data_IF_495986648072
#
_entry.id   IF_495986648072
#
_cell.length_a   1.000
_cell.length_b   1.000
_cell.length_c   1.000
_cell.angle_alpha   90.00
_cell.angle_beta   90.00
_cell.angle_gamma   90.00
#
_symmetry.space_group_name_H-M   'P 1'
#
loop_
_entity.id
_entity.type
_entity.pdbx_description
1 polymer ?
#
# COMPACT_ATOMS: atom_id res chain seq x y z
N UNK A 1 4.97 -81.81 -9.87
CA UNK A 1 6.60 -82.36 -9.22
C UNK A 1 7.30 -82.36 -10.19
N UNK A 2 7.94 -81.12 -10.33
CA UNK A 2 9.32 -81.06 -10.96
C UNK A 2 10.47 -80.11 -10.00
N UNK A 3 11.48 -81.40 -9.45
CA UNK A 3 12.67 -80.83 -8.83
C UNK A 3 13.55 -80.84 -9.91
N UNK A 4 14.91 -79.82 -9.68
CA UNK A 4 15.70 -79.48 -9.87
C UNK A 4 16.91 -78.74 -9.62
N UNK A 5 17.30 -78.72 -8.61
CA UNK A 5 18.78 -77.66 -8.12
C UNK A 5 20.10 -78.22 -8.83
N UNK A 6 20.89 -76.92 -9.04
CA UNK A 6 22.30 -77.10 -9.55
C UNK A 6 22.74 -75.71 -8.96
N UNK A 7 24.18 -76.23 -8.82
CA UNK A 7 25.22 -75.22 -7.87
C UNK A 7 26.41 -74.72 -8.67
N UNK A 8 26.51 -73.74 -8.11
CA UNK A 8 28.06 -73.07 -7.92
C UNK A 8 29.53 -73.27 -8.57
N UNK A 9 29.73 -72.42 -9.76
CA UNK A 9 31.08 -71.40 -8.82
C UNK A 9 31.31 -70.41 -9.58
N UNK A 10 32.26 -69.38 -9.07
CA UNK A 10 33.25 -68.40 -9.33
C UNK A 10 34.09 -68.47 -10.48
N UNK A 11 34.51 -67.10 -10.63
CA UNK A 11 35.60 -66.67 -11.31
C UNK A 11 35.76 -65.09 -11.25
N UNK A 12 36.33 -64.54 -11.02
CA UNK A 12 37.14 -62.90 -11.24
C UNK A 12 37.94 -62.97 -11.63
N UNK A 13 37.80 -61.64 -12.45
CA UNK A 13 39.40 -61.00 -12.83
C UNK A 13 38.76 -59.36 -13.40
N UNK A 14 39.49 -58.57 -12.78
CA UNK A 14 39.51 -56.85 -12.94
C UNK A 14 40.04 -56.74 -14.03
N UNK A 15 39.24 -55.40 -14.59
CA UNK A 15 40.11 -54.28 -14.69
C UNK A 15 39.29 -52.76 -15.01
N UNK A 16 39.83 -51.47 -14.36
CA UNK A 16 39.64 -50.87 -14.62
C UNK A 16 39.28 -49.97 -15.85
N UNK A 17 38.95 -48.61 -15.51
CA UNK A 17 38.86 -47.22 -16.41
C UNK A 17 37.49 -47.19 -17.31
N UNK A 18 36.76 -45.91 -17.20
CA UNK A 18 37.15 -44.70 -16.89
C UNK A 18 36.31 -44.16 -16.63
N UNK A 19 36.40 -43.08 -15.33
CA UNK A 19 35.68 -41.93 -15.18
C UNK A 19 35.29 -40.88 -16.16
N UNK A 20 34.16 -40.79 -16.46
CA UNK A 20 33.61 -39.20 -16.66
C UNK A 20 32.59 -39.18 -15.72
N UNK A 21 32.62 -38.16 -15.24
CA UNK A 21 31.66 -36.52 -14.99
C UNK A 21 30.25 -37.00 -13.91
N UNK A 22 29.42 -37.34 -13.13
CA UNK A 22 28.37 -36.86 -12.42
C UNK A 22 29.03 -35.66 -12.12
N UNK A 23 28.35 -34.52 -13.14
CA UNK A 23 28.12 -33.00 -12.40
C UNK A 23 27.20 -32.65 -12.85
N UNK A 24 26.30 -31.98 -12.12
CA UNK A 24 25.15 -31.00 -12.80
C UNK A 24 23.68 -31.45 -12.36
N UNK A 25 23.85 -32.11 -10.75
CA UNK A 25 22.71 -31.85 -10.79
C UNK A 25 22.62 -30.30 -9.41
N UNK A 26 22.72 -29.68 -9.93
CA UNK A 26 22.65 -28.10 -9.86
C UNK A 26 22.91 -27.18 -10.69
N UNK A 27 22.20 -27.43 -11.87
CA UNK A 27 21.78 -26.02 -12.94
C UNK A 27 20.63 -25.94 -13.87
N UNK A 28 19.64 -26.50 -13.09
CA UNK A 28 18.59 -25.89 -13.69
C UNK A 28 18.37 -24.53 -13.57
N UNK A 29 19.07 -23.71 -14.43
CA UNK A 29 18.46 -22.18 -14.53
C UNK A 29 17.42 -21.49 -14.10
N UNK A 30 17.67 -20.19 -13.18
CA UNK A 30 16.53 -19.60 -12.60
C UNK A 30 15.80 -18.90 -13.83
N UNK A 31 15.26 -19.77 -14.73
CA UNK A 31 14.30 -19.11 -15.63
C UNK A 31 12.99 -20.01 -15.80
N UNK A 32 12.22 -20.01 -14.73
CA UNK A 32 10.46 -19.86 -14.95
C UNK A 32 10.36 -20.21 -13.57
N UNK A 33 9.86 -18.21 -13.15
CA UNK A 33 9.15 -17.78 -12.43
C UNK A 33 8.29 -16.61 -12.90
N UNK A 34 7.96 -16.16 -14.55
CA UNK A 34 7.43 -15.43 -14.85
C UNK A 34 6.43 -15.40 -15.69
N UNK A 35 6.48 -16.95 -15.88
CA UNK A 35 4.84 -17.83 -16.96
C UNK A 35 3.60 -17.70 -15.67
N UNK A 36 3.80 -17.71 -14.69
CA UNK A 36 2.58 -18.46 -13.70
C UNK A 36 2.34 -17.33 -12.93
N UNK A 37 2.25 -15.70 -13.61
CA UNK A 37 1.12 -15.52 -12.45
C UNK A 37 0.06 -15.42 -13.01
N UNK A 38 -0.58 -16.04 -11.72
CA UNK A 38 -2.38 -16.36 -12.59
C UNK A 38 -2.70 -15.08 -13.34
N UNK A 39 -3.06 -15.34 -14.39
CA UNK A 39 -4.09 -14.50 -15.27
C UNK A 39 -5.43 -14.23 -13.97
N UNK A 40 -5.87 -12.87 -13.56
CA UNK A 40 -6.25 -12.62 -12.97
C UNK A 40 -8.08 -12.82 -13.05
N UNK A 41 -8.68 -13.52 -12.07
CA UNK A 41 -9.91 -14.12 -11.81
C UNK A 41 -10.67 -14.18 -13.14
N UNK A 42 -11.08 -15.07 -13.89
CA UNK A 42 -11.43 -15.17 -14.95
C UNK A 42 -13.08 -15.71 -15.15
N UNK A 43 -13.42 -14.43 -15.36
CA UNK A 43 -15.39 -14.08 -15.07
C UNK A 43 -15.73 -14.35 -16.59
N UNK A 44 -17.05 -15.47 -16.37
CA UNK A 44 -18.08 -15.19 -17.60
C UNK A 44 -18.82 -14.26 -18.05
N UNK A 45 -19.52 -13.69 -18.86
CA UNK A 45 -19.70 -12.60 -19.49
C UNK A 45 -21.15 -12.42 -18.85
N UNK A 46 -21.62 -13.80 -18.21
CA UNK A 46 -22.85 -12.66 -17.83
C UNK A 46 -22.24 -12.30 -15.71
N UNK A 47 -21.21 -13.03 -15.54
CA UNK A 47 -20.42 -12.41 -14.45
C UNK A 47 -20.01 -11.01 -14.48
N UNK A 48 -19.55 -10.98 -15.41
CA UNK A 48 -18.64 -9.44 -15.96
C UNK A 48 -20.11 -8.00 -16.17
N UNK A 49 -21.33 -8.43 -16.30
CA UNK A 49 -21.94 -7.90 -16.86
C UNK A 49 -22.42 -7.21 -15.53
N UNK A 50 -22.99 -8.49 -14.40
CA UNK A 50 -22.69 -7.86 -12.89
C UNK A 50 -21.96 -7.25 -12.12
N UNK A 51 -20.91 -7.50 -12.25
CA UNK A 51 -20.12 -7.15 -12.02
C UNK A 51 -19.77 -5.17 -12.42
N UNK A 52 -20.35 -4.76 -13.45
CA UNK A 52 -20.24 -3.51 -14.07
C UNK A 52 -21.63 -3.29 -13.25
N UNK A 53 -22.86 -3.68 -13.73
CA UNK A 53 -24.19 -3.19 -12.68
C UNK A 53 -24.06 -2.79 -11.65
N UNK A 54 -23.39 -3.22 -10.91
CA UNK A 54 -22.93 -3.54 -9.46
C UNK A 54 -22.18 -2.48 -9.37
N UNK A 55 -21.54 -1.94 -10.20
CA UNK A 55 -20.23 -0.41 -10.18
C UNK A 55 -21.04 0.46 -10.74
N UNK A 56 -21.91 0.34 -11.93
CA UNK A 56 -22.62 1.33 -11.75
C UNK A 56 -23.53 2.07 -10.52
N UNK A 57 -24.32 0.69 -10.03
CA UNK A 57 -25.09 1.28 -8.67
C UNK A 57 -24.57 2.01 -7.92
N UNK A 58 -23.33 1.40 -7.01
CA UNK A 58 -22.03 2.15 -6.59
C UNK A 58 -21.90 3.68 -7.29
N UNK A 59 -21.52 3.89 -8.20
CA UNK A 59 -21.03 4.84 -8.55
C UNK A 59 -22.18 6.25 -8.31
N UNK A 60 -23.17 5.63 -8.96
CA UNK A 60 -24.72 6.34 -8.61
C UNK A 60 -24.29 6.82 -7.02
N UNK A 61 -24.49 5.68 -6.27
CA UNK A 61 -25.11 5.84 -5.41
C UNK A 61 -23.89 6.53 -4.03
N UNK A 62 -22.97 6.94 -4.49
CA UNK A 62 -21.90 7.86 -3.90
C UNK A 62 -21.10 8.95 -4.61
N UNK A 63 -21.98 9.06 -5.68
CA UNK A 63 -21.21 10.77 -6.48
C UNK A 63 -21.53 11.41 -5.60
N UNK A 64 -22.72 11.56 -5.30
CA UNK A 64 -23.21 12.94 -4.14
C UNK A 64 -22.21 12.72 -2.90
N UNK A 65 -22.31 11.89 -2.64
CA UNK A 65 -21.53 11.89 -1.20
C UNK A 65 -20.36 11.98 -1.40
N UNK A 66 -19.35 11.74 -2.25
CA UNK A 66 -18.04 11.71 -2.79
C UNK A 66 -17.85 13.08 -2.81
N UNK A 67 -18.83 13.94 -3.54
CA UNK A 67 -18.75 15.42 -3.78
C UNK A 67 -18.45 16.35 -2.36
N UNK A 68 -19.84 16.25 -1.68
CA UNK A 68 -19.88 16.31 -0.36
C UNK A 68 -19.00 16.56 0.66
N UNK A 69 -18.06 15.03 0.58
CA UNK A 69 -16.92 14.67 1.19
C UNK A 69 -15.70 15.58 0.71
N UNK A 70 -15.20 15.55 -0.24
CA UNK A 70 -14.60 17.01 -1.00
C UNK A 70 -14.61 18.19 -0.86
N UNK A 71 -15.58 18.66 -0.65
CA UNK A 71 -16.37 20.07 -0.44
C UNK A 71 -15.76 20.28 1.30
N UNK A 72 -16.32 18.76 2.09
CA UNK A 72 -15.82 19.33 3.97
C UNK A 72 -14.39 18.70 3.65
N UNK A 73 -13.70 18.71 2.82
CA UNK A 73 -12.33 18.46 2.99
C UNK A 73 -11.82 19.86 2.81
N UNK A 74 -12.25 20.51 1.23
CA UNK A 74 -11.58 21.97 1.36
C UNK A 74 -12.16 22.88 2.36
N UNK A 75 -13.08 22.70 2.84
CA UNK A 75 -13.46 23.82 3.97
C UNK A 75 -12.43 23.51 5.13
N UNK A 76 -12.29 21.90 5.40
CA UNK A 76 -11.79 21.78 6.44
C UNK A 76 -10.00 22.25 6.07
N UNK A 77 -9.54 22.52 5.09
CA UNK A 77 -7.74 23.37 4.83
C UNK A 77 -9.02 24.49 4.76
N UNK A 78 -9.80 25.02 4.82
CA UNK A 78 -9.93 26.72 5.11
C UNK A 78 -9.89 27.19 6.25
N UNK A 79 -10.37 26.24 7.33
CA UNK A 79 -10.79 26.14 8.81
C UNK A 79 -9.30 26.75 9.38
N UNK A 80 -8.37 25.16 8.88
CA UNK A 80 -7.07 25.08 9.52
C UNK A 80 -6.23 26.27 9.25
N UNK A 81 -6.29 27.10 7.85
CA UNK A 81 -5.50 27.56 7.47
C UNK A 81 -5.72 29.13 8.17
N UNK A 82 -7.03 29.15 9.12
CA UNK A 82 -7.09 30.24 9.53
C UNK A 82 -6.27 30.88 10.66
N UNK A 83 -5.83 32.02 10.83
CA UNK A 83 -4.82 32.78 12.20
C UNK A 83 -5.28 32.55 12.98
N UNK A 84 -6.61 32.61 12.88
CA UNK A 84 -7.34 32.22 14.10
C UNK A 84 -8.57 31.22 14.40
N UNK A 85 -7.79 29.45 14.38
CA UNK A 85 -8.91 28.54 14.22
C UNK A 85 -9.66 28.33 14.70
N UNK A 86 -11.17 28.40 14.50
CA UNK A 86 -12.36 28.09 15.44
C UNK A 86 -12.75 26.78 15.27
N UNK A 87 -11.60 26.27 16.59
CA UNK A 87 -12.17 24.96 17.05
C UNK A 87 -13.79 23.92 16.67
N UNK A 88 -14.40 24.52 17.06
CA UNK A 88 -15.70 24.16 17.34
C UNK A 88 -16.41 23.77 15.67
N UNK A 89 -15.96 24.84 14.77
CA UNK A 89 -15.93 24.71 13.19
C UNK A 89 -15.41 23.60 12.48
N UNK A 90 -14.01 23.48 13.02
CA UNK A 90 -13.18 22.47 12.75
C UNK A 90 -13.58 20.90 13.37
N UNK A 91 -13.89 20.84 14.25
CA UNK A 91 -14.60 19.53 15.21
C UNK A 91 -16.03 18.90 14.12
N UNK A 92 -16.95 19.78 13.87
CA UNK A 92 -17.98 20.10 13.69
C UNK A 92 -18.12 19.32 12.22
N UNK A 93 -17.16 19.70 11.55
CA UNK A 93 -16.80 19.62 9.87
C UNK A 93 -15.76 18.12 10.10
N UNK A 94 -15.40 17.82 10.99
CA UNK A 94 -14.61 16.79 11.04
C UNK A 94 -15.55 15.58 11.12
N UNK A 95 -16.40 15.85 12.22
CA UNK A 95 -17.28 14.84 12.39
C UNK A 95 -18.59 14.59 11.07
N UNK A 96 -18.91 15.76 10.47
CA UNK A 96 -19.51 15.83 9.17
C UNK A 96 -19.12 14.81 8.29
N UNK A 97 -17.90 14.78 8.23
CA UNK A 97 -16.91 14.02 7.35
C UNK A 97 -16.10 12.67 7.73
N UNK A 98 -16.39 12.63 8.44
CA UNK A 98 -16.29 10.70 9.61
C UNK A 98 -17.60 10.38 9.11
N UNK A 99 -18.90 11.20 8.91
CA UNK A 99 -20.25 10.57 9.10
C UNK A 99 -19.92 9.87 7.36
N UNK A 100 -19.43 11.14 6.91
CA UNK A 100 -19.75 10.54 5.16
C UNK A 100 -18.92 9.61 4.26
N UNK A 101 -17.17 9.46 5.10
CA UNK A 101 -16.67 8.30 5.21
C UNK A 101 -16.94 6.78 5.63
N UNK A 102 -17.80 7.15 6.53
CA UNK A 102 -18.67 5.89 6.94
C UNK A 102 -19.86 5.44 5.92
N UNK A 103 -20.85 5.93 5.34
CA UNK A 103 -21.23 5.46 4.81
C UNK A 103 -20.94 5.48 3.45
N UNK A 104 -20.04 5.91 2.37
CA UNK A 104 -19.08 5.63 1.72
C UNK A 104 -18.30 4.36 1.76
N UNK A 105 -17.98 3.98 3.17
CA UNK A 105 -17.48 2.53 3.45
C UNK A 105 -18.42 1.54 3.46
N UNK A 106 -19.80 2.15 3.68
CA UNK A 106 -20.74 0.78 4.16
C UNK A 106 -21.03 0.61 2.38
N UNK A 107 -21.08 1.70 1.60
CA UNK A 107 -21.91 1.34 0.49
C UNK A 107 -20.74 0.27 -0.49
N UNK A 108 -19.29 1.05 -0.41
CA UNK A 108 -18.27 -0.02 -0.54
C UNK A 108 -18.00 -1.73 -0.11
N UNK A 109 -18.40 -1.58 1.23
CA UNK A 109 -18.68 -3.13 2.02
C UNK A 109 -19.53 -4.09 1.35
N UNK A 110 -21.07 -3.11 0.47
CA UNK A 110 -22.36 -3.67 0.21
C UNK A 110 -21.64 -4.08 -1.50
N UNK A 111 -21.07 -3.22 -1.92
CA UNK A 111 -21.00 -3.50 -3.64
C UNK A 111 -19.79 -4.52 -3.36
N UNK A 112 -19.06 -4.91 -2.41
CA UNK A 112 -17.87 -5.99 -2.05
C UNK A 112 -18.73 -7.38 -2.52
N UNK A 113 -19.60 -7.25 -1.19
CA UNK A 113 -20.33 -8.40 -0.71
C UNK A 113 -21.85 -8.80 -2.11
N UNK A 114 -22.25 -7.83 -2.97
CA UNK A 114 -22.86 -7.96 -4.09
C UNK A 114 -21.90 -8.50 -5.03
N UNK A 115 -20.69 -7.99 -4.88
CA UNK A 115 -19.92 -9.03 -6.43
C UNK A 115 -19.04 -10.34 -6.23
N UNK A 116 -19.10 -10.41 -4.22
CA UNK A 116 -18.84 -11.94 -4.24
C UNK A 116 -19.90 -12.93 -4.00
N UNK A 117 -21.59 -12.59 -3.91
CA UNK A 117 -22.40 -13.00 -4.42
C UNK A 117 -22.22 -14.17 -5.85
N UNK A 118 -21.96 -13.87 -6.97
CA UNK A 118 -22.25 -14.13 -8.16
C UNK A 118 -20.65 -14.80 -8.42
N UNK A 119 -19.60 -14.56 -7.46
CA UNK A 119 -18.63 -15.64 -7.61
C UNK A 119 -18.33 -16.71 -7.24
N UNK A 120 -17.70 -17.66 -7.88
CA UNK A 120 -17.64 -19.14 -8.18
C UNK A 120 -16.43 -19.12 -6.60
N UNK A 121 -16.86 -20.16 -5.36
CA UNK A 121 -15.98 -20.45 -4.60
C UNK A 121 -14.37 -20.83 -4.89
N UNK A 122 -14.13 -21.24 -6.29
CA UNK A 122 -12.95 -21.13 -6.43
C UNK A 122 -12.43 -19.88 -6.87
N UNK A 123 -13.29 -19.16 -7.26
CA UNK A 123 -13.10 -17.38 -7.82
C UNK A 123 -12.37 -16.37 -6.75
N UNK A 124 -13.72 -16.94 -5.20
CA UNK A 124 -13.93 -16.28 -4.03
C UNK A 124 -12.23 -16.41 -3.88
N UNK A 125 -11.83 -17.73 -3.50
CA UNK A 125 -10.29 -17.92 -2.86
C UNK A 125 -9.50 -16.86 -3.62
N UNK A 126 -9.63 -17.41 -4.83
CA UNK A 126 -8.57 -16.53 -5.92
C UNK A 126 -8.05 -15.02 -5.85
N UNK A 127 -9.70 -14.53 -5.15
CA UNK A 127 -9.68 -13.04 -4.89
C UNK A 127 -9.24 -12.51 -3.61
N UNK A 128 -9.43 -13.54 -2.65
CA UNK A 128 -9.10 -13.90 -1.24
C UNK A 128 -7.65 -13.84 -1.06
N UNK A 129 -6.90 -14.50 -1.90
CA UNK A 129 -5.70 -14.66 -2.02
C UNK A 129 -4.54 -13.84 -2.81
N UNK A 130 -5.49 -13.16 -3.52
CA UNK A 130 -4.72 -11.80 -4.68
C UNK A 130 -3.84 -11.26 -4.10
N UNK A 131 -2.21 -11.14 -4.11
CA UNK A 131 -1.53 -10.21 -3.48
C UNK A 131 -2.03 -8.67 -4.27
N UNK A 132 -2.32 -8.77 -3.13
CA UNK A 132 -1.97 -6.88 -2.82
C UNK A 132 -1.16 -6.21 -3.75
N UNK A 133 -1.08 -5.94 -5.38
CA UNK A 133 -0.20 -6.01 -6.35
C UNK A 133 0.31 -4.34 -5.28
N UNK A 134 1.82 -4.14 -4.47
CA UNK A 134 2.26 -3.03 -4.40
C UNK A 134 2.09 -2.22 -5.24
N UNK A 135 0.24 -1.80 -4.88
CA UNK A 135 0.65 -0.01 -5.80
C UNK A 135 1.45 1.03 -5.18
N UNK A 136 2.12 1.20 -5.76
CA UNK A 136 3.81 2.15 -5.32
C UNK A 136 5.18 0.97 -5.65
N UNK A 137 5.28 -0.19 -6.23
CA UNK A 137 6.58 -0.51 -7.44
C UNK A 137 6.00 -0.50 -8.80
N UNK A 138 5.39 1.14 -9.29
CA UNK A 138 6.60 1.26 -10.38
C UNK A 138 7.64 1.28 -10.40
N UNK A 139 7.98 -0.52 -10.80
CA UNK A 139 9.50 -0.40 -11.09
C UNK A 139 9.58 0.25 -12.73
N UNK A 140 10.72 1.31 -11.90
CA UNK A 140 10.87 2.14 -13.38
C UNK A 140 11.21 1.72 -14.26
N UNK A 141 9.81 2.57 -15.31
CA UNK A 141 10.34 2.24 -16.89
C UNK A 141 11.43 2.36 -17.40
N UNK A 142 12.63 2.00 -17.45
CA UNK A 142 13.19 2.08 -17.74
C UNK A 142 13.05 0.68 -19.03
N UNK A 143 13.11 1.34 -20.07
CA UNK A 143 12.39 0.89 -20.74
C UNK A 143 12.20 1.39 -21.95
N UNK A 144 13.35 1.26 -23.36
CA UNK A 144 13.77 1.73 -24.55
C UNK A 144 13.78 3.46 -24.55
N UNK A 145 15.08 3.25 -24.17
CA UNK A 145 15.52 4.70 -24.95
C UNK A 145 16.51 3.85 -26.64
N UNK A 146 15.68 3.56 -27.19
CA UNK A 146 15.82 3.08 -28.62
C UNK A 146 16.86 4.07 -28.67
N UNK A 147 18.38 3.93 -29.27
CA UNK A 147 19.24 4.38 -30.18
C UNK A 147 18.86 5.94 -30.41
N UNK A 148 19.74 6.53 -29.99
CA UNK A 148 19.51 8.41 -30.12
C UNK A 148 21.48 8.23 -29.79
N UNK A 149 22.18 8.13 -30.78
CA UNK A 149 24.15 8.44 -30.80
C UNK A 149 23.79 10.26 -30.11
N UNK A 150 24.88 9.88 -29.36
CA UNK A 150 25.19 11.02 -28.37
C UNK A 150 26.27 10.80 -27.55
N UNK A 151 27.71 10.91 -28.82
CA UNK A 151 29.05 11.11 -27.78
C UNK A 151 29.02 12.07 -26.92
N UNK A 152 30.08 11.69 -25.70
CA UNK A 152 30.85 12.59 -24.90
C UNK A 152 31.17 12.11 -23.63
N UNK A 153 32.08 11.24 -24.07
CA UNK A 153 33.37 11.40 -23.54
C UNK A 153 33.81 11.63 -21.76
N UNK A 154 33.69 10.60 -20.40
CA UNK A 154 34.23 11.01 -19.43
C UNK A 154 35.27 9.83 -18.86
N UNK A 155 36.28 10.03 -19.47
CA UNK A 155 37.40 8.50 -18.49
C UNK A 155 37.17 8.94 -17.15
N UNK A 156 36.80 8.15 -16.90
CA UNK A 156 37.79 7.46 -15.45
C UNK A 156 37.51 5.90 -15.06
N UNK A 157 39.09 5.62 -15.93
CA UNK A 157 39.54 3.69 -15.17
C UNK A 157 39.50 3.87 -14.40
N UNK A 158 39.38 2.97 -13.43
CA UNK A 158 39.53 2.55 -11.93
C UNK A 158 39.20 1.52 -11.75
N UNK A 159 40.57 0.50 -11.93
CA UNK A 159 40.02 -1.19 -11.23
C UNK A 159 40.53 -1.02 -10.09
N UNK A 160 39.21 -1.85 -9.84
CA UNK A 160 39.68 -2.74 -8.70
C UNK A 160 39.03 -4.08 -8.51
N UNK A 161 39.43 -5.43 -9.30
CA UNK A 161 39.20 -6.81 -8.79
C UNK A 161 38.92 -6.44 -6.86
N UNK A 162 37.60 -7.16 -6.84
CA UNK A 162 37.83 -7.01 -5.04
C UNK A 162 36.46 -8.88 -4.80
N UNK A 163 37.04 -9.76 -4.52
CA UNK A 163 35.79 -10.65 -4.42
C UNK A 163 35.09 -10.01 -2.39
N UNK A 164 34.14 -10.37 -2.83
CA UNK A 164 33.30 -10.67 -1.51
C UNK A 164 31.77 -10.73 -1.99
N UNK A 165 31.78 -12.63 -2.07
CA UNK A 165 30.70 -13.05 -1.76
C UNK A 165 29.97 -13.05 -0.30
N UNK A 166 29.17 -12.70 0.60
CA UNK A 166 28.78 -12.33 1.70
C UNK A 166 27.76 -11.88 2.29
N UNK A 167 26.83 -12.41 2.78
CA UNK A 167 25.17 -12.68 3.43
C UNK A 167 24.67 -11.14 3.41
N UNK A 168 23.48 -12.01 2.88
CA UNK A 168 22.28 -10.95 3.07
C UNK A 168 22.14 -10.43 4.39
N UNK A 169 22.26 -9.08 4.39
CA UNK A 169 21.34 -8.18 5.43
C UNK A 169 20.84 -7.01 4.73
N UNK A 170 19.61 -6.69 4.51
CA UNK A 170 19.02 -5.51 3.85
C UNK A 170 19.92 -4.14 4.19
N UNK A 171 20.89 -3.40 3.38
CA UNK A 171 20.87 -2.51 3.76
C UNK A 171 20.57 -1.45 3.18
N UNK A 172 19.49 -0.94 4.08
CA UNK A 172 18.90 0.09 3.79
C UNK A 172 19.05 1.27 3.25
N UNK A 173 18.31 1.31 1.90
CA UNK A 173 18.91 2.62 1.35
C UNK A 173 19.35 3.83 1.83
N UNK A 174 20.96 3.66 2.10
CA UNK A 174 22.48 5.08 2.03
C UNK A 174 22.42 5.60 0.51
N UNK A 175 21.24 6.00 0.00
CA UNK A 175 21.07 6.66 -1.17
C UNK A 175 19.35 7.23 -1.86
N UNK A 176 18.76 8.19 -0.35
CA UNK A 176 18.17 9.12 -0.67
C UNK A 176 17.82 10.29 0.55
N UNK A 177 19.21 10.69 0.58
CA UNK A 177 19.19 11.66 1.69
C UNK A 177 19.23 13.41 0.86
N UNK A 178 19.41 13.48 -0.73
CA UNK A 178 19.45 14.65 -1.40
C UNK A 178 18.34 14.70 -2.37
N UNK A 179 17.78 15.97 -1.97
CA UNK A 179 16.98 16.22 -3.35
C UNK A 179 14.75 15.86 -3.18
N UNK A 180 14.51 15.65 -1.75
CA UNK A 180 13.58 16.22 -1.37
C UNK A 180 13.55 17.46 -0.99
N UNK A 181 12.69 18.49 -1.89
CA UNK A 181 13.03 19.64 -1.10
C UNK A 181 13.06 19.84 0.11
N UNK A 182 13.75 20.32 1.15
CA UNK A 182 13.98 20.50 2.08
C UNK A 182 12.44 21.01 2.55
N UNK A 183 11.69 20.45 3.25
CA UNK A 183 10.63 21.40 3.71
C UNK A 183 10.89 22.62 5.05
N UNK A 184 11.47 23.17 4.65
CA UNK A 184 12.37 23.69 5.44
C UNK A 184 11.45 25.25 6.13
N UNK A 185 10.65 24.53 7.28
CA UNK A 185 9.75 25.60 8.11
C UNK A 185 10.42 26.62 8.80
N UNK A 186 11.76 26.94 8.05
CA UNK A 186 12.51 27.76 8.84
C UNK A 186 13.95 26.74 9.75
N UNK A 187 14.78 27.51 10.37
CA UNK A 187 15.67 26.60 11.23
C UNK A 187 14.67 26.66 12.73
N UNK A 188 14.48 25.61 13.03
CA UNK A 188 13.86 25.50 14.46
C UNK A 188 15.37 25.59 15.46
N UNK A 189 15.07 26.20 16.50
CA UNK A 189 15.57 26.34 17.73
C UNK A 189 15.56 25.29 18.55
N UNK A 190 16.64 25.05 18.95
CA UNK A 190 16.74 23.75 20.17
C UNK A 190 15.96 23.50 20.45
N UNK A 191 15.03 24.82 21.59
CA UNK A 191 14.37 24.68 22.62
C UNK A 191 13.10 24.34 21.99
N UNK A 192 12.79 24.75 20.39
CA UNK A 192 11.78 24.23 19.84
C UNK A 192 11.69 22.91 19.27
N UNK A 193 12.54 22.74 19.03
CA UNK A 193 13.42 21.12 18.76
C UNK A 193 12.76 20.26 19.96
N UNK A 194 13.17 20.40 21.26
CA UNK A 194 12.87 19.72 22.37
C UNK A 194 11.39 19.60 22.58
N UNK A 195 10.33 20.77 22.17
CA UNK A 195 9.44 20.79 22.79
C UNK A 195 8.28 19.98 21.64
N UNK A 196 8.62 20.04 19.99
CA UNK A 196 8.10 19.26 19.52
C UNK A 196 7.90 17.79 19.12
N UNK A 197 9.47 17.25 20.06
CA UNK A 197 9.88 15.85 20.49
C UNK A 197 8.71 15.72 21.42
N UNK A 198 8.90 16.66 22.59
CA UNK A 198 7.70 16.15 23.54
C UNK A 198 6.20 15.52 23.23
N UNK A 199 6.10 17.21 22.22
CA UNK A 199 4.60 17.34 21.84
C UNK A 199 4.35 15.81 21.35
N UNK A 200 5.28 15.12 19.97
CA UNK A 200 5.03 14.35 19.37
C UNK A 200 4.83 13.20 20.25
N UNK A 201 5.90 12.61 21.41
CA UNK A 201 5.64 11.61 22.34
C UNK A 201 4.68 11.92 23.04
N UNK A 202 4.05 12.67 23.38
CA UNK A 202 2.69 12.86 24.27
C UNK A 202 1.59 12.35 23.31
N UNK A 203 1.78 12.68 22.02
CA UNK A 203 0.60 12.23 21.10
C UNK A 203 0.86 11.02 20.67
N UNK A 204 1.62 10.27 20.58
CA UNK A 204 2.26 8.86 20.24
C UNK A 204 1.58 7.95 21.91
N UNK A 205 2.23 8.58 22.81
CA UNK A 205 0.90 8.02 23.74
C UNK A 205 0.15 8.39 23.73
N UNK A 206 -0.49 9.22 23.99
CA UNK A 206 -2.17 9.10 24.05
C UNK A 206 -2.91 8.58 23.10
N UNK A 207 -2.76 8.81 21.90
CA UNK A 207 -3.11 8.03 20.39
C UNK A 207 -2.40 6.30 20.30
N UNK A 208 -2.25 5.90 21.20
CA UNK A 208 -1.63 4.69 20.71
C UNK A 208 -2.72 3.67 21.13
N UNK A 209 -3.71 3.25 22.04
CA UNK A 209 -4.47 2.18 22.28
C UNK A 209 -5.32 2.80 20.97
N UNK A 210 -5.76 3.66 20.98
CA UNK A 210 -6.64 4.12 19.53
C UNK A 210 -6.17 3.45 18.15
N UNK A 211 -4.88 3.60 18.22
CA UNK A 211 -4.09 3.33 16.92
C UNK A 211 -4.09 1.26 17.14
N UNK A 212 -4.02 0.94 18.06
CA UNK A 212 -3.96 -0.23 18.32
C UNK A 212 -5.36 -1.06 18.17
N UNK A 213 -6.16 -0.60 18.79
CA UNK A 213 -7.79 -1.09 18.30
C UNK A 213 -8.40 -0.71 17.14
N UNK A 214 -7.78 0.20 16.62
CA UNK A 214 -8.47 0.57 14.81
C UNK A 214 -7.63 -0.60 14.10
N UNK A 215 -6.26 -1.00 14.72
CA UNK A 215 -5.79 -2.06 13.58
C UNK A 215 -6.25 -3.29 13.67
N UNK A 216 -6.35 -3.93 15.21
CA UNK A 216 -7.36 -4.86 15.42
C UNK A 216 -8.74 -4.93 14.53
N UNK A 217 -9.41 -4.25 14.71
CA UNK A 217 -10.86 -3.96 13.96
C UNK A 217 -10.49 -3.95 12.49
N UNK A 218 -9.74 -3.14 12.01
CA UNK A 218 -9.03 -3.62 10.51
C UNK A 218 -8.43 -4.74 10.23
N UNK A 219 -8.17 -5.36 10.92
CA UNK A 219 -7.77 -6.74 10.69
C UNK A 219 -9.09 -8.15 11.27
N UNK A 220 -9.58 -7.43 11.64
CA UNK A 220 -11.12 -8.38 11.72
C UNK A 220 -11.85 -8.33 10.91
N UNK A 221 -12.09 -6.72 10.24
CA UNK A 221 -13.05 -6.62 8.97
C UNK A 221 -12.05 -7.34 7.81
N UNK A 222 -10.83 -7.42 7.53
CA UNK A 222 -10.22 -8.47 6.49
C UNK A 222 -11.02 -9.51 6.80
N UNK A 223 -10.93 -10.18 8.10
CA UNK A 223 -10.58 -11.50 8.14
C UNK A 223 -12.41 -11.62 7.75
N UNK A 224 -12.75 -11.19 8.32
CA UNK A 224 -14.62 -10.92 8.04
C UNK A 224 -15.20 -11.57 6.19
N UNK A 225 -14.65 -10.13 6.00
CA UNK A 225 -14.97 -10.32 4.72
C UNK A 225 -14.44 -11.08 3.60
N UNK A 226 -13.52 -11.40 4.27
CA UNK A 226 -12.38 -13.19 3.73
C UNK A 226 -13.42 -14.45 3.80
N UNK A 227 -13.90 -14.40 4.91
CA UNK A 227 -15.12 -16.10 5.46
C UNK A 227 -15.90 -15.94 4.42
N UNK A 228 -16.12 -17.49 4.87
CA UNK A 228 -16.79 -18.33 3.69
C UNK A 228 -18.79 -17.46 3.69
N UNK A 229 -19.06 -17.34 4.68
CA UNK A 229 -20.21 -16.75 4.92
C UNK A 229 -19.96 -15.23 6.12
N UNK A 230 -20.23 -14.39 5.21
CA UNK A 230 -19.45 -12.86 5.92
C UNK A 230 -20.81 -12.40 6.40
N UNK A 231 -21.09 -12.66 7.74
CA UNK A 231 -22.03 -11.88 8.08
C UNK A 231 -22.23 -10.35 8.65
N UNK A 232 -22.82 -9.24 7.39
CA UNK A 232 -23.45 -8.88 7.30
C UNK A 232 -22.97 -7.43 7.98
N UNK A 233 -23.85 -7.94 8.95
CA UNK A 233 -24.26 -7.42 10.27
C UNK A 233 -22.97 -7.27 11.16
N UNK A 234 -22.70 -7.85 11.51
CA UNK A 234 -21.42 -7.84 12.30
C UNK A 234 -20.21 -7.06 11.28
N UNK A 235 -20.13 -7.35 10.33
CA UNK A 235 -19.12 -6.29 9.08
C UNK A 235 -19.53 -5.05 9.66
N UNK A 236 -20.81 -4.39 9.14
CA UNK A 236 -21.31 -2.95 9.89
C UNK A 236 -21.16 -2.64 10.94
N UNK A 237 -21.22 -3.39 12.28
CA UNK A 237 -20.93 -2.54 13.12
C UNK A 237 -19.21 -2.48 13.75
N UNK A 238 -18.53 -3.50 13.52
CA UNK A 238 -17.07 -3.33 13.47
C UNK A 238 -16.29 -2.24 12.04
N UNK A 239 -17.26 -1.91 11.36
CA UNK A 239 -16.73 -0.87 10.40
C UNK A 239 -17.45 0.50 10.99
N UNK A 240 -18.54 0.59 11.89
CA UNK A 240 -19.40 1.99 12.55
C UNK A 240 -18.50 2.14 14.14
N UNK A 241 -17.55 0.95 14.75
CA UNK A 241 -16.40 1.13 15.51
C UNK A 241 -15.44 2.04 15.13
N UNK A 242 -15.14 1.36 13.96
CA UNK A 242 -13.37 1.45 13.25
C UNK A 242 -13.96 3.45 13.02
N UNK A 243 -15.24 3.80 12.16
CA UNK A 243 -15.04 4.99 11.78
C UNK A 243 -14.86 5.56 13.22
N UNK A 244 -15.82 5.58 14.20
CA UNK A 244 -15.09 6.29 15.44
C UNK A 244 -14.01 6.65 16.18
N UNK A 245 -13.17 5.31 16.00
CA UNK A 245 -11.75 5.40 16.45
C UNK A 245 -10.91 6.41 15.68
N UNK A 246 -11.56 6.38 13.74
CA UNK A 246 -11.06 7.29 12.97
C UNK A 246 -11.03 8.74 13.47
N UNK A 247 -12.22 8.86 13.97
CA UNK A 247 -12.94 10.41 13.87
C UNK A 247 -12.18 10.92 15.30
N UNK A 248 -12.24 9.88 16.25
CA UNK A 248 -11.32 10.44 17.32
C UNK A 248 -9.69 11.12 17.29
N UNK A 249 -9.34 9.79 16.44
CA UNK A 249 -7.69 10.01 15.93
C UNK A 249 -7.85 11.37 15.21
N UNK A 250 -8.70 12.18 14.54
CA UNK A 250 -8.61 13.18 14.01
C UNK A 250 -8.81 14.50 14.19
N UNK A 251 -9.75 14.26 15.45
CA UNK A 251 -9.50 15.24 16.46
C UNK A 251 -8.08 15.47 17.28
N UNK A 252 -7.98 14.41 17.80
CA UNK A 252 -6.34 14.97 18.34
C UNK A 252 -5.40 15.18 17.68
N UNK A 253 -5.78 14.83 16.06
CA UNK A 253 -4.40 15.09 15.23
C UNK A 253 -4.60 16.51 15.53
N UNK A 254 -6.14 17.31 14.99
CA UNK A 254 -6.07 18.84 15.01
C UNK A 254 -5.42 19.46 16.09
N UNK A 255 -5.70 18.84 17.51
CA UNK A 255 -5.00 19.35 18.40
C UNK A 255 -3.77 19.17 18.94
N UNK A 256 -3.46 18.58 18.64
CA UNK A 256 -1.30 18.36 18.33
C UNK A 256 -1.04 19.30 17.15
N UNK A 257 -1.70 19.53 16.18
CA UNK A 257 -1.58 20.59 15.17
C UNK A 257 -1.65 22.13 15.62
N UNK A 258 -2.59 22.46 16.39
CA UNK A 258 -3.23 23.31 17.14
C UNK A 258 -1.80 23.99 18.05
N UNK A 259 -1.14 22.74 18.94
CA UNK A 259 -0.28 22.76 20.32
C UNK A 259 0.93 23.05 19.33
N UNK A 260 0.99 22.25 18.34
CA UNK A 260 2.69 22.97 17.35
C UNK A 260 2.52 23.92 17.23
N UNK A 261 1.46 24.97 16.65
CA UNK A 261 1.06 26.48 16.12
C UNK A 261 1.76 27.13 17.04
N UNK A 262 1.66 26.86 18.52
CA UNK A 262 1.79 27.73 19.53
C UNK A 262 3.27 28.06 20.05
N UNK A 263 4.09 26.94 19.68
CA UNK A 263 5.64 27.22 19.76
C UNK A 263 6.23 27.90 18.37
N UNK A 264 5.37 27.89 17.29
CA UNK A 264 6.29 28.47 16.30
C UNK A 264 6.47 30.08 16.32
N UNK A 265 6.98 30.89 15.36
CA UNK A 265 7.65 32.19 15.16
C UNK A 265 6.55 32.42 14.04
N UNK A 266 6.00 33.58 14.07
CA UNK A 266 5.23 33.97 12.90
C UNK A 266 5.53 34.04 11.27
N UNK A 267 6.52 33.91 11.19
CA UNK A 267 7.18 33.45 10.28
C UNK A 267 7.22 31.92 9.33
N UNK A 268 7.82 31.01 10.94
CA UNK A 268 7.57 29.78 10.62
C UNK A 268 6.13 29.21 10.45
N UNK A 269 5.17 29.93 11.27
CA UNK A 269 3.81 29.54 11.27
C UNK A 269 3.22 29.76 9.33
N UNK A 270 3.53 31.26 9.30
CA UNK A 270 3.27 31.63 7.81
C UNK A 270 3.70 30.28 7.01
N UNK A 271 4.87 30.11 7.47
CA UNK A 271 5.61 28.52 6.11
C UNK A 271 4.84 27.42 6.50
N UNK A 272 4.28 27.23 8.04
CA UNK A 272 3.65 25.96 8.15
C UNK A 272 1.99 26.06 7.96
N UNK A 273 1.27 27.26 7.69
CA UNK A 273 0.00 27.58 7.51
C UNK A 273 0.33 27.44 5.81
N UNK A 274 0.85 27.82 4.75
CA UNK A 274 1.06 27.59 3.32
C UNK A 274 1.28 26.25 3.43
N UNK A 275 2.45 25.46 3.63
CA UNK A 275 2.72 23.74 3.41
C UNK A 275 1.00 23.17 3.86
N UNK A 276 0.22 23.96 5.29
CA UNK A 276 -0.99 22.93 5.29
C UNK A 276 -1.69 23.15 4.12
N UNK A 277 -1.78 24.02 3.36
CA UNK A 277 -2.44 24.13 1.95
C UNK A 277 -1.73 23.61 0.82
N UNK A 278 -0.60 23.05 0.55
CA UNK A 278 0.32 22.34 -0.32
C UNK A 278 -0.01 21.01 -0.42
N UNK A 279 -0.30 20.21 0.46
CA UNK A 279 -0.19 18.38 0.23
C UNK A 279 -1.60 18.01 -0.63
N UNK A 280 -1.02 18.47 -2.13
CA UNK A 280 -1.46 17.32 -2.87
C UNK A 280 -1.58 18.08 -4.09
N UNK A 281 -0.41 17.86 -5.23
CA UNK A 281 -0.73 18.27 -6.70
C UNK A 281 -2.21 18.00 -6.92
N UNK A 282 -2.86 18.57 -7.65
CA UNK A 282 -4.23 18.77 -8.32
C UNK A 282 -4.19 18.00 -9.96
N UNK A 283 -3.05 16.78 -9.57
CA UNK A 283 -2.54 15.98 -10.48
C UNK A 283 -3.62 14.99 -10.69
N UNK A 284 -5.24 15.23 -10.95
CA UNK A 284 -5.63 14.99 -12.50
C UNK A 284 -4.62 14.32 -13.48
N UNK A 285 -3.73 12.80 -12.98
CA UNK A 285 -3.15 12.39 -13.77
C UNK A 285 -4.20 11.94 -15.21
N UNK A 286 -3.78 12.53 -16.04
CA UNK A 286 -4.95 12.61 -17.19
C UNK A 286 -5.56 11.29 -17.66
N UNK A 287 -6.60 10.92 -17.41
CA UNK A 287 -7.30 10.45 -17.98
C UNK A 287 -7.56 11.09 -19.28
N UNK A 288 -7.05 11.04 -20.35
CA UNK A 288 -7.08 11.14 -22.26
C UNK A 288 -8.09 9.71 -21.84
N UNK A 289 -9.19 9.64 -21.99
CA UNK A 289 -9.94 8.40 -22.73
C UNK A 289 -9.98 9.56 -24.12
N UNK A 290 -9.03 9.01 -25.32
CA UNK A 290 -9.46 9.33 -26.52
C UNK A 290 -10.23 8.18 -26.86
N UNK A 291 -11.63 8.76 -26.52
CA UNK A 291 -12.85 7.88 -27.67
C UNK A 291 -12.42 8.42 -28.86
N UNK A 292 -11.53 7.45 -29.85
CA UNK A 292 -11.53 7.28 -31.17
C UNK A 292 -12.68 7.25 -31.70
N UNK A 293 -13.69 7.60 -32.56
CA UNK A 293 -14.38 7.19 -33.24
C UNK A 293 -14.10 6.30 -34.71
#
# INVERSE_FOLDING_TARGET
MKNIRGNIAVIGVACLLMSMGASDVNAQGNRRAKADCPKGITLSDQQKEQVKATKIKFAKATKDLTNELNELRAHQQTLMSAEKPNMKAIYSNIDKASDLKNQLMKERIAMKLDMQSFLSDEQKLMAANRPMHKQGMRSGRKGKMKNGQGRKQGVCAGNNDGFARGDGRGQGRQGMKEGRPNCNLGDFSDEQKEQMKELRLAHLKNTKELRDEAEELSLKQKHMMTSENPDKKMIMENLDRLSGIQNKLAKTRVDHQMEVRKILTEDQLSLFLSHSGMRKGFGNGNRHRSFNK
#
